data_IF_726365997021
#
_entry.id   IF_726365997021
#
_cell.length_a   1.000
_cell.length_b   1.000
_cell.length_c   1.000
_cell.angle_alpha   90.00
_cell.angle_beta   90.00
_cell.angle_gamma   90.00
#
_symmetry.space_group_name_H-M   'P 1'
#
loop_
_entity.id
_entity.type
_entity.pdbx_description
1 polymer ?
#
# COMPACT_ATOMS: atom_id res chain seq x y z
N UNK A 1 -25.63 51.03 -59.91
CA UNK A 1 -25.98 50.00 -60.35
C UNK A 1 -24.61 49.23 -60.43
N UNK A 2 -24.53 47.92 -59.64
CA UNK A 2 -24.25 46.83 -59.65
C UNK A 2 -22.77 46.61 -60.16
N UNK A 3 -21.98 46.29 -59.49
CA UNK A 3 -21.44 45.04 -59.91
C UNK A 3 -21.46 43.78 -60.30
N UNK A 4 -20.45 43.06 -60.99
CA UNK A 4 -19.53 42.22 -60.39
C UNK A 4 -18.14 41.86 -60.96
N UNK A 5 -17.17 42.00 -59.57
CA UNK A 5 -15.66 40.97 -59.36
C UNK A 5 -15.43 39.66 -60.46
N UNK A 6 -14.16 39.76 -60.47
CA UNK A 6 -13.79 38.25 -60.40
C UNK A 6 -12.49 38.72 -59.64
N UNK A 7 -12.47 37.60 -58.89
CA UNK A 7 -11.10 37.07 -57.79
C UNK A 7 -10.12 36.36 -58.75
N UNK A 8 -9.16 36.62 -58.37
CA UNK A 8 -7.93 35.90 -59.17
C UNK A 8 -6.42 35.65 -58.02
N UNK A 9 -6.93 34.53 -57.76
CA UNK A 9 -5.58 34.26 -56.46
C UNK A 9 -3.94 35.14 -55.83
N UNK A 10 -4.02 35.60 -54.87
CA UNK A 10 -2.84 34.14 -54.37
C UNK A 10 -2.01 34.35 -53.27
N UNK A 11 -2.67 33.51 -51.94
CA UNK A 11 -3.02 33.56 -50.73
C UNK A 11 -1.41 33.12 -50.97
N UNK A 12 -0.54 32.85 -50.12
CA UNK A 12 0.59 31.99 -49.12
C UNK A 12 1.68 32.20 -48.49
N UNK A 13 0.74 32.38 -47.20
CA UNK A 13 1.84 32.49 -46.02
C UNK A 13 0.73 31.89 -45.48
N UNK A 14 1.74 29.92 -45.19
CA UNK A 14 1.26 29.38 -44.42
C UNK A 14 1.90 29.53 -43.08
N UNK A 15 0.86 30.05 -41.82
CA UNK A 15 1.11 29.66 -40.18
C UNK A 15 1.30 28.38 -39.95
N UNK A 16 2.94 28.53 -39.77
CA UNK A 16 3.01 26.83 -38.90
C UNK A 16 2.46 27.02 -37.30
N UNK A 17 1.12 26.17 -36.81
CA UNK A 17 0.78 26.41 -36.12
C UNK A 17 1.16 24.92 -35.54
N UNK A 18 2.38 24.55 -34.36
CA UNK A 18 2.29 24.06 -33.59
C UNK A 18 1.06 23.67 -32.72
N UNK A 19 0.73 22.66 -33.16
CA UNK A 19 -0.54 21.80 -32.82
C UNK A 19 0.18 20.99 -31.26
N UNK A 20 0.33 21.57 -30.47
CA UNK A 20 1.05 20.84 -28.94
C UNK A 20 -0.64 20.54 -28.87
N UNK A 21 -0.95 18.45 -29.29
CA UNK A 21 -1.65 18.19 -28.92
C UNK A 21 -1.86 17.73 -27.23
N UNK A 22 -2.19 18.61 -26.17
CA UNK A 22 -2.61 18.39 -25.38
C UNK A 22 -3.47 16.80 -25.41
N UNK A 23 -2.89 15.71 -25.38
CA UNK A 23 -3.38 14.52 -24.73
C UNK A 23 -4.43 15.12 -23.49
N UNK A 24 -5.50 15.54 -23.89
CA UNK A 24 -6.49 15.36 -23.11
C UNK A 24 -6.73 13.49 -23.23
N UNK A 25 -5.98 12.64 -21.67
CA UNK A 25 -6.42 12.12 -21.66
C UNK A 25 -7.55 11.52 -21.02
N UNK A 26 -8.84 11.04 -21.47
CA UNK A 26 -10.05 11.27 -20.60
C UNK A 26 -9.64 10.35 -19.58
N UNK A 27 -9.96 10.84 -18.28
CA UNK A 27 -10.29 10.51 -17.03
C UNK A 27 -11.47 9.77 -17.56
N UNK A 28 -11.53 8.56 -18.13
CA UNK A 28 -12.48 7.56 -17.13
C UNK A 28 -11.25 7.10 -16.19
N UNK A 29 -12.27 7.30 -14.61
CA UNK A 29 -12.26 7.40 -13.10
C UNK A 29 -11.35 5.47 -13.36
N UNK A 30 -10.11 5.70 -13.90
CA UNK A 30 -9.25 4.30 -13.34
C UNK A 30 -8.86 4.20 -12.39
N UNK A 31 -9.55 3.18 -11.55
CA UNK A 31 -9.70 2.72 -10.39
C UNK A 31 -8.17 2.61 -10.22
N UNK A 32 -7.03 3.23 -10.14
CA UNK A 32 -5.86 3.18 -9.94
C UNK A 32 -4.90 2.29 -8.96
N UNK A 33 -6.10 2.45 -7.56
CA UNK A 33 -5.86 2.09 -6.49
C UNK A 33 -6.06 0.61 -6.10
N UNK A 34 -6.96 -0.16 -6.95
CA UNK A 34 -7.07 -1.55 -7.29
C UNK A 34 -6.06 -2.22 -7.26
N UNK A 35 -5.67 -3.07 -6.73
CA UNK A 35 -4.97 -4.08 -7.00
C UNK A 35 -5.60 -5.43 -7.95
N UNK A 36 -4.52 -5.76 -8.51
CA UNK A 36 -5.26 -6.79 -9.79
C UNK A 36 -5.48 -8.22 -8.48
N UNK A 37 -7.08 -8.24 -8.21
CA UNK A 37 -7.61 -9.05 -7.69
C UNK A 37 -7.44 -10.23 -7.87
N UNK A 38 -6.94 -11.32 -6.72
CA UNK A 38 -6.91 -12.31 -6.98
C UNK A 38 -8.19 -13.52 -7.18
N UNK A 39 -9.75 -13.00 -6.89
CA UNK A 39 -10.59 -13.70 -7.22
C UNK A 39 -11.96 -12.35 -7.24
N UNK A 40 -11.71 -11.81 -8.57
CA UNK A 40 -13.00 -10.80 -8.83
C UNK A 40 -14.50 -11.01 -8.07
N UNK A 41 -15.30 -11.70 -8.00
CA UNK A 41 -16.26 -12.73 -7.61
C UNK A 41 -16.37 -11.98 -5.84
N UNK A 42 -14.93 -11.37 -5.32
CA UNK A 42 -14.93 -11.28 -4.16
C UNK A 42 -14.36 -9.95 -3.78
N UNK A 43 -14.44 -9.04 -4.70
CA UNK A 43 -14.06 -7.48 -5.01
C UNK A 43 -15.94 -6.98 -4.64
N UNK A 44 -15.45 -6.58 -3.30
CA UNK A 44 -17.23 -5.80 -2.66
C UNK A 44 -16.22 -4.32 -3.01
N UNK A 45 -17.56 -3.40 -3.42
CA UNK A 45 -17.19 -1.93 -3.86
C UNK A 45 -18.27 -1.28 -2.50
N UNK A 46 -18.02 -0.40 -1.74
CA UNK A 46 -18.74 0.34 -0.57
C UNK A 46 -18.38 1.54 -1.31
N UNK A 47 -19.03 3.10 -0.57
CA UNK A 47 -19.19 4.01 -0.99
C UNK A 47 -17.81 5.00 -1.45
N UNK A 48 -16.93 4.68 -0.51
CA UNK A 48 -15.63 5.14 -0.09
C UNK A 48 -14.08 4.10 -0.25
N UNK A 49 -14.47 3.12 -0.11
CA UNK A 49 -13.57 1.86 -0.26
C UNK A 49 -14.09 0.78 -1.09
N UNK A 50 -12.87 -0.05 -1.48
CA UNK A 50 -13.52 -1.63 -2.45
C UNK A 50 -12.40 -2.11 -1.32
N UNK A 51 -12.97 -3.29 -0.95
CA UNK A 51 -11.97 -4.64 -0.54
C UNK A 51 -12.34 -5.65 -1.57
N UNK A 52 -11.22 -6.62 -1.35
CA UNK A 52 -11.45 -8.33 -1.84
C UNK A 52 -11.44 -8.93 -0.79
N UNK A 53 -12.52 -9.76 -0.48
CA UNK A 53 -12.34 -10.94 0.60
C UNK A 53 -12.11 -11.99 0.93
N UNK A 54 -11.82 -12.63 1.77
CA UNK A 54 -11.49 -13.74 2.01
C UNK A 54 -12.08 -14.80 2.62
N UNK A 55 -13.09 -15.53 1.89
CA UNK A 55 -13.65 -16.85 3.08
C UNK A 55 -13.06 -17.51 3.72
N UNK A 56 -11.81 -17.83 3.18
CA UNK A 56 -10.31 -18.74 3.77
C UNK A 56 -10.22 -18.14 5.32
N UNK A 57 -9.70 -16.43 5.45
CA UNK A 57 -9.66 -15.62 6.84
C UNK A 57 -10.59 -15.14 7.23
N UNK A 58 -12.23 -14.88 6.68
CA UNK A 58 -13.26 -14.20 6.86
C UNK A 58 -13.02 -12.85 7.37
N UNK A 59 -12.06 -12.34 7.08
CA UNK A 59 -11.52 -11.11 6.75
C UNK A 59 -11.29 -10.43 4.91
N UNK A 60 -11.30 -9.39 4.76
CA UNK A 60 -10.32 -8.48 3.46
C UNK A 60 -8.85 -9.17 3.05
N UNK A 61 -8.44 -9.57 2.33
CA UNK A 61 -7.53 -9.22 1.82
C UNK A 61 -6.27 -8.15 1.76
N UNK A 62 -7.36 -7.04 0.93
CA UNK A 62 -6.89 -5.75 0.89
C UNK A 62 -7.70 -4.90 1.12
N UNK A 63 -7.90 -3.70 1.43
CA UNK A 63 -8.72 -2.38 1.15
C UNK A 63 -8.03 -1.56 0.27
N UNK A 64 -9.16 -0.98 -0.96
CA UNK A 64 -8.02 -0.03 -1.90
C UNK A 64 -9.48 1.53 -1.32
N UNK A 65 -8.82 2.95 -1.38
CA UNK A 65 -9.34 3.79 -1.40
C UNK A 65 -8.46 5.06 -1.89
N UNK A 66 -9.09 6.16 -2.52
CA UNK A 66 -8.58 7.48 -2.52
C UNK A 66 -8.85 8.16 -0.94
N UNK A 67 -7.73 8.79 -0.65
CA UNK A 67 -8.18 9.69 0.28
C UNK A 67 -7.95 11.18 -0.04
N UNK A 68 -8.88 12.24 -0.23
CA UNK A 68 -8.58 13.46 -0.29
C UNK A 68 -8.40 14.67 1.07
N UNK A 69 -8.00 15.93 0.42
CA UNK A 69 -8.03 16.71 1.50
C UNK A 69 -9.52 17.00 2.17
N UNK A 70 -10.07 16.89 1.05
CA UNK A 70 -11.78 17.34 1.88
C UNK A 70 -12.20 16.25 2.28
N UNK A 71 -11.71 14.80 1.84
CA UNK A 71 -12.53 13.70 2.89
C UNK A 71 -11.99 13.68 4.80
N UNK A 72 -10.90 14.37 4.58
CA UNK A 72 -9.86 14.50 5.74
C UNK A 72 -10.81 15.24 6.81
N UNK A 73 -11.28 16.78 6.31
CA UNK A 73 -11.81 17.67 6.68
C UNK A 73 -13.57 17.48 7.28
N UNK A 74 -13.57 16.08 6.78
CA UNK A 74 -15.17 15.30 7.07
C UNK A 74 -15.21 15.74 8.52
N UNK A 75 -16.57 15.83 9.17
CA UNK A 75 -16.97 16.32 10.00
C UNK A 75 -18.00 15.02 11.00
N UNK A 76 -18.01 14.16 10.36
CA UNK A 76 -18.89 13.18 10.58
C UNK A 76 -18.54 11.76 11.88
N UNK A 77 -19.10 12.05 12.99
CA UNK A 77 -18.74 11.63 14.47
C UNK A 77 -18.75 9.95 13.89
N UNK A 78 -17.80 9.15 14.86
CA UNK A 78 -17.58 7.97 14.83
C UNK A 78 -18.73 6.96 15.20
N UNK A 79 -19.11 6.34 14.66
CA UNK A 79 -20.22 5.55 14.48
C UNK A 79 -20.43 4.19 15.91
N UNK A 80 -19.21 3.71 15.84
CA UNK A 80 -19.06 2.31 16.55
C UNK A 80 -19.99 1.05 16.05
N UNK A 81 -20.61 1.19 15.09
CA UNK A 81 -21.81 -0.08 14.64
C UNK A 81 -21.30 -0.93 13.69
N UNK A 82 -20.36 -1.86 14.81
CA UNK A 82 -19.37 -2.94 13.76
C UNK A 82 -20.92 -4.39 13.69
N UNK A 83 -20.88 -4.24 12.51
CA UNK A 83 -21.72 -5.14 11.95
C UNK A 83 -21.72 -6.11 10.75
N UNK A 84 -22.07 -7.49 10.44
CA UNK A 84 -21.55 -8.08 8.81
C UNK A 84 -21.75 -7.35 7.75
N UNK A 85 -21.42 -7.54 7.14
CA UNK A 85 -21.31 -6.91 5.59
C UNK A 85 -22.34 -7.74 4.54
N UNK A 86 -23.71 -6.66 4.19
CA UNK A 86 -24.48 -7.20 3.45
C UNK A 86 -24.25 -7.47 2.01
N UNK A 87 -22.91 -6.95 1.48
CA UNK A 87 -22.61 -6.92 0.40
C UNK A 87 -21.57 -7.90 -0.13
N UNK A 88 -21.21 -9.11 0.96
CA UNK A 88 -19.93 -10.18 0.88
C UNK A 88 -21.28 -11.31 0.73
N UNK A 89 -20.56 -11.84 -0.68
CA UNK A 89 -21.45 -13.22 -0.89
C UNK A 89 -21.02 -14.16 -0.11
N UNK A 90 -21.97 -15.08 0.78
CA UNK A 90 -22.10 -15.98 1.80
C UNK A 90 -22.03 -15.46 3.62
N UNK A 91 -21.77 -13.99 3.38
CA UNK A 91 -21.51 -13.17 4.68
C UNK A 91 -20.20 -13.16 5.12
N UNK A 92 -20.16 -12.59 6.28
CA UNK A 92 -19.31 -12.27 6.77
C UNK A 92 -18.96 -12.72 8.62
N UNK A 93 -17.88 -12.78 9.10
CA UNK A 93 -18.13 -12.54 10.42
C UNK A 93 -18.69 -11.38 11.44
N UNK A 94 -18.91 -11.59 12.44
CA UNK A 94 -20.18 -10.37 13.26
C UNK A 94 -19.02 -10.01 14.72
N UNK A 95 -19.72 -9.17 15.34
CA UNK A 95 -18.98 -8.28 16.33
C UNK A 95 -18.68 -9.81 17.52
N UNK A 96 -19.68 -10.80 17.34
CA UNK A 96 -19.21 -11.82 18.69
C UNK A 96 -18.51 -12.38 18.66
N UNK A 97 -17.65 -12.74 17.58
CA UNK A 97 -16.24 -13.65 16.90
C UNK A 97 -15.18 -13.07 17.54
N UNK A 98 -15.10 -11.69 18.04
CA UNK A 98 -14.15 -10.69 18.67
C UNK A 98 -14.21 -10.94 20.52
N UNK A 99 -15.77 -11.17 20.56
CA UNK A 99 -15.61 -10.86 22.42
C UNK A 99 -15.01 -11.74 23.02
N UNK A 100 -14.07 -11.55 23.84
CA UNK A 100 -13.16 -12.79 25.18
C UNK A 100 -12.11 -12.76 23.88
N UNK A 101 -11.36 -12.61 23.00
CA UNK A 101 -10.60 -12.57 21.98
C UNK A 101 -9.07 -11.99 22.28
N UNK A 102 -9.40 -10.87 23.08
CA UNK A 102 -8.01 -10.18 22.99
C UNK A 102 -7.63 -9.19 22.12
N UNK A 103 -8.52 -9.15 20.72
CA UNK A 103 -8.20 -8.70 19.62
C UNK A 103 -8.42 -7.42 19.30
N UNK A 104 -8.72 -6.21 19.02
CA UNK A 104 -9.14 -4.96 18.50
C UNK A 104 -9.68 -5.00 16.99
N UNK A 105 -10.88 -4.43 16.97
CA UNK A 105 -11.49 -4.77 15.30
C UNK A 105 -10.80 -3.55 14.53
N UNK A 106 -9.54 -4.25 14.52
CA UNK A 106 -8.45 -3.06 13.57
C UNK A 106 -8.79 -3.11 12.17
N UNK A 107 -9.23 -1.55 11.48
CA UNK A 107 -10.02 -1.13 10.58
C UNK A 107 -8.53 -1.43 9.27
N UNK A 108 -9.43 -1.64 8.17
CA UNK A 108 -7.64 -1.28 7.12
C UNK A 108 -7.98 -0.20 6.49
N UNK A 109 -9.16 0.25 6.13
CA UNK A 109 -10.24 1.34 5.77
C UNK A 109 -10.62 2.15 7.23
N UNK A 110 -9.47 3.41 7.99
CA UNK A 110 -9.87 3.67 9.17
C UNK A 110 -10.96 4.60 8.91
N UNK A 111 -11.84 4.65 10.01
CA UNK A 111 -12.76 5.36 10.06
C UNK A 111 -12.84 6.80 10.53
N UNK A 112 -11.69 7.25 10.46
CA UNK A 112 -10.83 8.54 10.56
C UNK A 112 -11.00 9.35 9.38
N UNK A 113 -10.66 8.18 8.31
CA UNK A 113 -10.63 8.78 6.84
C UNK A 113 -12.03 8.90 6.03
N UNK A 114 -13.04 8.64 6.99
CA UNK A 114 -14.46 7.45 6.20
C UNK A 114 -15.28 8.89 6.71
N UNK A 115 -15.10 10.34 7.04
CA UNK A 115 -15.50 11.39 7.60
C UNK A 115 -16.89 12.31 6.89
N UNK A 116 -16.29 11.83 5.67
CA UNK A 116 -16.93 12.83 4.72
C UNK A 116 -18.76 12.41 4.57
N UNK A 117 -19.19 11.39 4.83
CA UNK A 117 -20.57 11.06 5.18
C UNK A 117 -20.84 10.07 5.78
N UNK A 118 -22.29 9.89 6.28
CA UNK A 118 -23.19 9.36 7.40
C UNK A 118 -22.98 7.87 6.97
N UNK A 119 -22.77 7.98 5.56
CA UNK A 119 -22.64 6.21 5.10
C UNK A 119 -21.21 5.56 5.07
N UNK A 120 -20.20 6.59 3.93
CA UNK A 120 -19.08 6.50 4.59
C UNK A 120 -18.42 6.09 6.17
N UNK A 121 -18.89 6.85 7.10
CA UNK A 121 -18.14 6.14 8.40
C UNK A 121 -19.64 5.04 8.73
N UNK A 122 -20.01 5.36 8.26
CA UNK A 122 -21.17 3.37 8.63
C UNK A 122 -20.46 2.14 7.89
N UNK A 123 -19.92 2.69 6.95
CA UNK A 123 -20.21 1.33 6.15
C UNK A 123 -18.26 1.17 6.68
N UNK A 124 -17.53 2.06 6.89
CA UNK A 124 -16.36 1.43 7.88
C UNK A 124 -16.41 0.59 9.06
N UNK A 125 -17.56 0.54 9.57
CA UNK A 125 -17.63 -0.63 10.31
C UNK A 125 -18.21 -1.96 9.89
N UNK A 126 -18.19 -2.06 8.71
CA UNK A 126 -18.51 -3.33 8.36
C UNK A 126 -17.57 -4.83 8.79
N UNK A 127 -17.53 -5.66 9.12
CA UNK A 127 -16.73 -6.82 9.49
C UNK A 127 -15.82 -7.19 8.68
N UNK A 128 -16.16 -7.26 7.58
CA UNK A 128 -15.37 -7.37 5.90
C UNK A 128 -14.30 -5.79 5.88
N UNK A 129 -13.95 -5.26 6.64
CA UNK A 129 -13.16 -4.47 7.16
C UNK A 129 -12.63 -4.42 8.49
N UNK A 130 -12.63 -5.69 8.78
CA UNK A 130 -12.04 -6.18 10.43
C UNK A 130 -11.14 -6.99 10.50
N UNK A 131 -10.13 -6.82 10.91
CA UNK A 131 -8.98 -7.55 11.25
C UNK A 131 -8.87 -7.64 12.24
N UNK A 132 -8.30 -8.71 12.66
CA UNK A 132 -7.62 -8.84 14.56
C UNK A 132 -6.32 -8.26 14.65
N UNK A 133 -6.41 -6.97 15.42
CA UNK A 133 -5.09 -6.67 15.85
C UNK A 133 -4.84 -6.77 17.38
N UNK A 134 -3.39 -7.00 17.41
CA UNK A 134 -2.92 -6.66 18.97
C UNK A 134 -3.52 -5.32 19.07
N UNK A 135 -3.77 -4.85 20.45
CA UNK A 135 -3.86 -3.79 20.90
C UNK A 135 -2.83 -2.97 20.73
N UNK A 136 -2.05 -3.16 21.01
CA UNK A 136 -0.69 -2.55 21.55
C UNK A 136 -0.28 -2.03 19.44
N UNK A 137 -0.48 -3.07 18.88
CA UNK A 137 -0.43 -2.54 17.34
C UNK A 137 -1.42 -1.63 16.82
N UNK A 138 -2.54 -1.81 16.67
CA UNK A 138 -3.43 -0.41 16.23
C UNK A 138 -3.80 0.52 17.16
N UNK A 139 -3.71 0.65 18.58
CA UNK A 139 -3.39 1.86 19.00
C UNK A 139 -1.83 2.60 18.76
N UNK A 140 -1.28 1.62 18.65
CA UNK A 140 0.42 2.73 18.73
C UNK A 140 0.64 2.46 17.27
N UNK A 141 1.40 1.84 16.81
CA UNK A 141 2.28 2.48 15.26
C UNK A 141 1.14 2.62 14.10
N UNK A 142 0.27 1.41 14.18
CA UNK A 142 -1.05 1.86 13.20
C UNK A 142 -1.53 2.61 13.26
N UNK A 143 -2.27 3.01 14.38
CA UNK A 143 -2.56 4.80 14.31
C UNK A 143 -1.99 5.69 14.06
N UNK A 144 -0.51 5.60 14.29
CA UNK A 144 0.32 7.01 14.09
C UNK A 144 0.76 6.81 12.37
N UNK A 145 0.94 5.83 11.65
CA UNK A 145 0.64 5.34 10.47
C UNK A 145 -0.59 6.24 9.61
N UNK A 146 -1.37 5.74 10.09
CA UNK A 146 -2.82 6.57 9.68
C UNK A 146 -2.85 7.90 9.89
N UNK A 147 -2.62 8.30 10.91
CA UNK A 147 -1.96 9.81 11.20
C UNK A 147 -1.15 10.60 10.32
N UNK A 148 -0.31 9.74 9.92
CA UNK A 148 0.66 10.32 9.29
C UNK A 148 0.43 10.31 7.45
N UNK A 149 -0.83 8.88 7.42
CA UNK A 149 -1.49 9.03 5.65
C UNK A 149 -2.56 10.42 5.79
N UNK A 150 -3.15 10.88 6.78
CA UNK A 150 -4.16 12.05 6.68
C UNK A 150 -3.43 13.20 6.30
N UNK A 151 -2.13 13.41 7.06
CA UNK A 151 -0.88 14.68 6.46
C UNK A 151 -0.80 14.30 5.56
N UNK A 152 -0.30 13.31 4.52
CA UNK A 152 0.10 13.19 3.50
C UNK A 152 -1.13 13.62 2.42
N UNK A 153 -2.23 13.03 2.68
CA UNK A 153 -3.42 13.52 1.89
C UNK A 153 -3.76 14.77 1.60
N UNK A 154 -3.85 15.76 2.72
CA UNK A 154 -3.98 16.79 2.67
C UNK A 154 -2.65 17.83 2.38
N UNK A 155 -1.71 17.08 2.50
CA UNK A 155 -0.52 18.00 1.86
C UNK A 155 0.00 17.61 0.24
N UNK A 156 -0.60 17.03 -0.27
CA UNK A 156 -0.40 16.32 -1.38
C UNK A 156 -1.82 16.58 -2.36
N UNK A 157 -3.39 16.75 -1.43
CA UNK A 157 -4.42 17.08 -1.68
C UNK A 157 -5.15 15.59 -2.39
N UNK A 158 -4.79 14.90 -2.61
CA UNK A 158 -5.08 13.22 -2.39
C UNK A 158 -4.16 12.24 -2.46
N UNK A 159 -4.44 11.17 -2.69
CA UNK A 159 -3.59 9.79 -2.49
C UNK A 159 -4.20 8.71 -2.90
N UNK A 160 -3.81 7.88 -3.11
CA UNK A 160 -4.08 6.31 -3.57
C UNK A 160 -3.48 5.51 -2.39
N UNK A 161 -4.51 4.51 -1.37
CA UNK A 161 -4.65 4.16 -0.39
C UNK A 161 -4.65 2.10 -0.48
N UNK A 162 -3.66 1.57 -0.36
CA UNK A 162 -3.76 -0.17 -0.15
C UNK A 162 -3.68 -0.16 0.97
N UNK A 163 -4.62 -1.29 2.13
CA UNK A 163 -3.63 -1.55 3.18
C UNK A 163 -4.72 -2.95 3.64
N UNK A 164 -3.64 -3.95 3.94
CA UNK A 164 -4.56 -4.98 3.93
C UNK A 164 -3.35 -6.03 5.33
N UNK A 165 -3.94 -7.18 5.63
CA UNK A 165 -2.82 -8.36 6.34
C UNK A 165 -2.28 -9.04 5.99
N UNK A 166 -0.74 -9.70 6.13
CA UNK A 166 -0.05 -10.27 6.11
C UNK A 166 -0.32 -12.05 6.21
N UNK A 167 -0.63 -12.72 5.91
CA UNK A 167 -0.89 -13.93 6.40
C UNK A 167 -0.08 -15.03 6.04
N UNK A 168 0.45 -15.89 6.76
CA UNK A 168 1.79 -17.07 7.00
C UNK A 168 0.42 -18.46 7.01
N UNK A 169 1.54 -19.40 6.76
CA UNK A 169 0.91 -20.82 7.27
C UNK A 169 0.56 -20.97 8.59
N UNK A 170 -0.70 -22.15 9.24
CA UNK A 170 -0.68 -22.19 10.69
C UNK A 170 -1.11 -21.03 11.07
N UNK A 171 -1.98 -20.33 10.93
CA UNK A 171 -2.43 -19.60 11.93
C UNK A 171 -3.67 -19.77 12.89
N UNK A 172 -3.32 -18.86 14.07
CA UNK A 172 -4.55 -19.30 15.35
C UNK A 172 -5.50 -18.22 14.92
N UNK A 173 -7.08 -18.68 15.10
CA UNK A 173 -8.46 -18.24 14.72
C UNK A 173 -8.66 -17.85 15.95
N UNK A 174 -9.67 -16.67 15.63
CA UNK A 174 -10.53 -16.01 16.60
C UNK A 174 -12.51 -16.70 16.49
N UNK A 175 -12.78 -16.84 17.24
CA UNK A 175 -14.68 -16.26 16.95
C UNK A 175 -15.06 -17.86 16.88
N UNK A 176 -16.05 -17.96 16.21
CA UNK A 176 -16.77 -19.21 15.69
C UNK A 176 -16.90 -19.34 14.55
N UNK A 177 -16.66 -18.13 13.33
CA UNK A 177 -16.50 -17.78 12.49
C UNK A 177 -15.19 -18.24 11.66
N UNK A 178 -14.14 -18.21 12.75
CA UNK A 178 -12.98 -18.86 12.48
C UNK A 178 -11.97 -18.10 11.78
N UNK A 179 -11.88 -16.70 12.55
CA UNK A 179 -11.26 -15.53 11.49
C UNK A 179 -9.85 -15.76 11.91
N UNK A 180 -8.86 -15.96 10.85
CA UNK A 180 -7.65 -15.88 11.07
C UNK A 180 -6.97 -14.50 11.78
N UNK A 181 -6.14 -14.76 12.62
CA UNK A 181 -5.15 -13.93 13.31
C UNK A 181 -3.96 -13.45 11.97
N UNK A 182 -3.92 -12.37 11.36
CA UNK A 182 -2.58 -12.06 10.35
C UNK A 182 -1.63 -12.12 11.09
N UNK A 183 -0.17 -12.91 10.92
CA UNK A 183 1.03 -12.35 11.22
C UNK A 183 1.72 -10.89 11.16
N UNK A 184 1.27 -10.25 10.24
CA UNK A 184 1.73 -8.55 10.27
C UNK A 184 0.22 -7.79 9.15
N UNK A 185 1.03 -6.82 8.61
CA UNK A 185 0.02 -5.61 7.75
C UNK A 185 1.06 -4.95 6.86
N UNK A 186 0.42 -4.99 6.21
CA UNK A 186 1.09 -3.64 4.98
C UNK A 186 0.17 -2.22 4.92
N UNK A 187 0.79 -1.26 4.54
CA UNK A 187 -0.01 -0.50 3.62
C UNK A 187 1.14 0.12 2.65
N UNK A 188 0.59 0.35 1.06
CA UNK A 188 0.84 1.32 0.51
C UNK A 188 0.13 2.70 -0.36
N UNK A 189 1.11 3.50 -0.34
CA UNK A 189 0.26 4.82 -0.67
C UNK A 189 1.04 5.56 -1.77
N UNK A 190 0.36 5.61 -2.59
CA UNK A 190 0.60 6.36 -4.28
C UNK A 190 0.35 7.42 -4.10
N UNK A 191 0.73 8.59 -4.32
CA UNK A 191 0.94 10.10 -4.65
C UNK A 191 0.57 10.06 -6.35
N UNK A 192 0.10 10.15 -6.63
CA UNK A 192 0.28 9.94 -8.49
C UNK A 192 -0.48 11.37 -9.08
N UNK A 193 -0.27 12.72 -8.50
CA UNK A 193 -0.29 13.50 -9.52
C UNK A 193 1.06 14.34 -9.52
N UNK A 194 1.09 14.94 -10.55
CA UNK A 194 2.09 15.83 -11.10
C UNK A 194 2.43 17.34 -10.49
N UNK A 195 3.61 17.40 -9.94
CA UNK A 195 5.11 17.52 -10.72
C UNK A 195 5.81 15.95 -10.52
N UNK A 196 5.56 15.33 -9.35
CA UNK A 196 6.04 14.57 -8.55
C UNK A 196 5.55 13.02 -7.79
N UNK A 197 5.55 12.44 -9.19
CA UNK A 197 4.79 11.29 -9.04
C UNK A 197 5.69 10.11 -7.40
N UNK A 198 4.85 9.97 -6.53
CA UNK A 198 5.19 8.69 -5.60
C UNK A 198 4.98 8.26 -4.77
N UNK A 199 5.80 6.99 -4.39
CA UNK A 199 5.22 5.74 -3.81
C UNK A 199 5.82 5.50 -2.26
N UNK A 200 4.93 4.86 -1.53
CA UNK A 200 5.87 4.38 -0.49
C UNK A 200 5.10 2.76 0.26
N UNK A 201 5.88 1.89 0.44
CA UNK A 201 5.06 0.64 1.10
C UNK A 201 5.48 0.63 2.76
N UNK A 202 5.23 -0.28 3.58
CA UNK A 202 5.08 -0.45 5.00
C UNK A 202 4.54 -1.72 5.38
N UNK A 203 5.90 -2.42 6.13
CA UNK A 203 5.30 -3.62 6.59
C UNK A 203 5.15 -3.63 7.84
N UNK A 204 4.69 -4.35 8.55
CA UNK A 204 4.90 -4.34 10.27
C UNK A 204 4.56 -6.04 10.55
N UNK A 205 5.00 -6.30 11.77
CA UNK A 205 4.54 -7.61 12.24
C UNK A 205 3.15 -7.18 13.32
N UNK A 206 2.01 -7.92 13.66
CA UNK A 206 0.49 -7.53 14.34
C UNK A 206 1.11 -7.77 15.93
N UNK A 207 2.01 -6.23 16.08
CA UNK A 207 2.42 -6.29 17.28
C UNK A 207 3.25 -5.17 17.69
N UNK A 208 3.08 -4.56 18.94
CA UNK A 208 3.57 -3.38 19.00
C UNK A 208 4.57 -2.88 18.77
N UNK A 209 4.52 -1.45 18.43
CA UNK A 209 6.09 -0.99 18.03
C UNK A 209 6.46 0.49 18.98
N UNK A 210 7.59 0.99 19.10
CA UNK A 210 7.97 2.11 19.55
C UNK A 210 8.97 2.85 18.31
N UNK A 211 9.58 1.91 17.65
CA UNK A 211 10.29 2.37 16.50
C UNK A 211 9.58 3.65 15.60
N UNK A 212 10.36 4.20 15.35
CA UNK A 212 9.89 5.48 14.27
C UNK A 212 9.17 4.82 13.23
N UNK A 213 8.17 5.35 12.54
CA UNK A 213 7.76 4.51 10.96
C UNK A 213 8.52 4.56 9.85
N UNK A 214 9.61 4.94 10.07
CA UNK A 214 10.94 4.91 8.80
C UNK A 214 11.51 3.96 8.93
N UNK A 215 11.39 3.00 9.47
CA UNK A 215 12.10 1.82 10.02
C UNK A 215 11.17 0.79 9.91
N UNK A 216 10.03 0.73 9.07
CA UNK A 216 9.23 -0.19 8.52
C UNK A 216 8.87 0.74 7.34
N UNK A 217 9.32 1.70 6.59
CA UNK A 217 9.29 1.98 5.05
C UNK A 217 10.04 1.04 4.36
N UNK A 218 9.22 0.51 3.14
CA UNK A 218 9.77 -0.59 2.19
C UNK A 218 9.33 0.14 0.72
N UNK A 219 10.01 -0.50 -0.49
CA UNK A 219 9.27 -0.25 -1.49
C UNK A 219 7.81 -1.07 -2.14
N UNK A 220 7.43 -0.66 -3.17
CA UNK A 220 6.36 -1.72 -2.94
C UNK A 220 6.25 -3.13 -3.62
N UNK A 221 7.11 -3.41 -4.24
CA UNK A 221 8.08 -4.81 -4.99
C UNK A 221 8.40 -5.66 -3.76
N UNK A 222 8.99 -5.04 -2.37
CA UNK A 222 8.76 -5.76 -1.11
C UNK A 222 7.55 -5.85 -0.91
N UNK A 223 6.61 -4.79 -0.29
CA UNK A 223 5.06 -5.29 -0.08
C UNK A 223 4.65 -6.75 -0.83
N UNK A 224 5.13 -6.40 -2.28
CA UNK A 224 4.51 -6.98 -3.53
C UNK A 224 4.95 -8.95 -3.33
N UNK A 225 5.79 -9.11 -2.72
CA UNK A 225 7.30 -9.82 -2.58
C UNK A 225 6.36 -10.70 -1.39
N UNK A 226 6.13 -9.92 -0.24
CA UNK A 226 5.17 -10.31 1.34
C UNK A 226 3.93 -10.41 1.44
N UNK A 227 3.07 -10.36 -0.09
CA UNK A 227 1.39 -10.44 -0.01
C UNK A 227 1.35 -11.28 -1.29
N UNK A 228 2.21 -11.06 -2.37
CA UNK A 228 1.48 -12.16 -4.16
C UNK A 228 0.74 -10.90 -4.34
N UNK A 229 0.30 -9.45 -4.11
CA UNK A 229 -1.12 -8.82 -4.76
C UNK A 229 0.37 -8.06 -5.72
N UNK A 230 -0.47 -7.72 -6.82
CA UNK A 230 0.41 -6.86 -7.67
C UNK A 230 -0.70 -5.08 -7.65
N UNK A 231 0.10 -4.17 -7.34
CA UNK A 231 -0.15 -3.02 -6.89
C UNK A 231 -0.63 -2.38 -8.03
N UNK A 232 -1.13 -1.26 -8.63
CA UNK A 232 -0.98 -0.19 -9.37
C UNK A 232 -0.84 -0.84 -11.02
N UNK A 233 -1.33 -2.03 -11.22
CA UNK A 233 -1.38 -2.83 -12.20
C UNK A 233 -1.83 -2.20 -13.43
N UNK A 234 -2.60 -1.04 -13.33
CA UNK A 234 -3.44 -0.06 -14.02
C UNK A 234 -2.73 0.99 -14.73
N UNK A 235 -1.24 0.99 -13.91
CA UNK A 235 -0.33 2.28 -14.68
C UNK A 235 0.16 1.69 -15.34
N UNK A 236 1.03 2.17 -16.31
CA UNK A 236 2.29 1.73 -17.64
C UNK A 236 3.06 1.15 -16.79
N UNK A 237 3.67 -0.04 -17.22
CA UNK A 237 4.68 -0.68 -16.98
C UNK A 237 6.40 0.24 -16.77
N UNK A 238 6.77 1.17 -17.40
CA UNK A 238 7.29 2.62 -17.42
C UNK A 238 7.48 2.76 -15.64
N UNK A 239 6.21 3.13 -15.69
CA UNK A 239 5.67 4.33 -14.48
C UNK A 239 6.05 3.50 -12.92
N UNK A 240 5.06 2.45 -13.03
CA UNK A 240 4.77 1.56 -12.21
C UNK A 240 6.02 0.87 -11.94
N UNK A 241 7.58 0.37 -12.74
CA UNK A 241 8.47 0.05 -12.17
C UNK A 241 9.11 0.81 -11.42
N UNK A 242 9.28 1.92 -12.07
CA UNK A 242 9.49 3.30 -11.37
C UNK A 242 9.21 3.57 -9.86
N UNK A 243 7.78 3.68 -9.40
CA UNK A 243 7.37 3.92 -8.27
C UNK A 243 7.52 2.59 -7.18
N UNK A 244 7.90 1.50 -7.85
CA UNK A 244 7.81 0.52 -6.90
C UNK A 244 8.82 -0.16 -6.76
N UNK A 245 9.61 -0.15 -7.50
CA UNK A 245 11.04 -0.58 -7.41
C UNK A 245 11.89 0.47 -5.85
N UNK A 246 11.76 1.54 -5.68
CA UNK A 246 12.29 2.40 -4.67
C UNK A 246 11.32 3.32 -4.16
N UNK A 247 11.72 3.55 -2.64
CA UNK A 247 11.36 5.00 -2.12
C UNK A 247 12.28 5.61 -1.22
N UNK A 248 11.64 6.96 -1.22
CA UNK A 248 12.09 7.91 -0.31
C UNK A 248 11.20 8.63 0.69
N UNK A 249 12.09 8.18 1.33
CA UNK A 249 11.14 9.06 2.81
C UNK A 249 10.97 10.32 2.92
N UNK A 250 11.91 11.11 2.35
CA UNK A 250 12.47 12.44 2.07
C UNK A 250 11.50 13.30 1.59
N UNK A 251 10.51 12.51 1.15
CA UNK A 251 9.22 12.73 0.09
C UNK A 251 8.41 12.92 0.96
N UNK A 252 7.85 12.59 2.13
CA UNK A 252 6.93 12.36 3.21
C UNK A 252 7.17 12.81 4.50
N UNK A 253 6.33 13.89 4.79
CA UNK A 253 6.39 14.51 5.95
C UNK A 253 6.20 13.60 7.19
N UNK A 254 7.01 13.01 8.02
CA UNK A 254 7.46 12.31 9.03
C UNK A 254 6.82 13.56 10.58
N UNK A 255 7.33 14.65 9.89
CA UNK A 255 7.92 15.15 11.36
C UNK A 255 6.87 16.19 12.12
N UNK A 256 5.04 15.59 11.91
CA UNK A 256 4.51 16.38 12.15
C UNK A 256 4.01 15.32 13.88
N UNK A 257 4.69 14.47 13.74
CA UNK A 257 4.46 13.39 15.20
C UNK A 257 5.77 13.76 15.95
N UNK A 258 6.50 14.26 16.05
CA UNK A 258 7.93 14.21 16.58
C UNK A 258 7.88 15.34 18.15
N UNK A 259 6.81 16.10 18.65
CA UNK A 259 6.74 16.36 19.35
C UNK A 259 6.20 15.79 20.96
N UNK A 260 7.31 15.07 21.45
CA UNK A 260 7.61 14.84 22.72
C UNK A 260 9.21 14.59 22.58
N UNK A 261 9.85 15.38 22.90
CA UNK A 261 11.81 15.40 23.08
C UNK A 261 11.61 14.67 24.24
N UNK A 262 12.17 13.82 23.99
CA UNK A 262 13.05 12.77 25.31
C UNK A 262 14.18 12.21 24.90
N UNK A 263 15.41 12.92 25.23
CA UNK A 263 16.66 12.14 25.00
C UNK A 263 16.82 10.86 26.04
N UNK A 264 17.16 9.76 25.59
CA UNK A 264 18.24 8.93 26.07
C UNK A 264 18.65 8.13 24.52
N UNK A 265 20.20 7.77 24.63
CA UNK A 265 20.95 6.80 25.43
C UNK A 265 20.46 5.46 25.31
N UNK A 266 21.74 5.01 24.15
CA UNK A 266 22.29 3.61 24.23
C UNK A 266 20.95 2.64 23.41
N UNK A 267 21.07 2.46 22.29
CA UNK A 267 20.16 1.50 21.09
C UNK A 267 20.69 0.33 21.69
N UNK A 268 19.83 -0.80 21.61
CA UNK A 268 20.23 -1.97 21.68
C UNK A 268 19.99 -2.48 20.27
N UNK A 269 21.20 -3.68 19.78
CA UNK A 269 21.29 -4.08 18.65
C UNK A 269 20.19 -4.79 18.23
N UNK A 270 19.96 -4.93 17.01
CA UNK A 270 19.10 -5.29 15.95
C UNK A 270 19.23 -6.93 15.56
N UNK A 271 18.30 -8.01 16.15
CA UNK A 271 18.36 -9.43 16.02
C UNK A 271 18.31 -9.38 14.67
N UNK A 272 19.55 -10.44 14.27
CA UNK A 272 20.07 -10.61 12.35
C UNK A 272 18.94 -11.64 12.17
N UNK A 273 18.83 -11.34 10.58
CA UNK A 273 18.41 -12.47 10.09
C UNK A 273 19.79 -13.24 9.28
N UNK A 274 19.59 -14.41 8.77
CA UNK A 274 20.72 -15.23 8.24
C UNK A 274 21.03 -14.38 7.88
N UNK A 275 22.44 -13.77 7.47
CA UNK A 275 23.45 -13.33 6.62
C UNK A 275 24.67 -14.01 6.79
N UNK A 276 25.19 -14.33 5.68
CA UNK A 276 26.56 -14.60 5.19
C UNK A 276 26.98 -13.98 4.12
N UNK A 277 28.23 -13.59 4.37
CA UNK A 277 28.91 -12.49 3.55
C UNK A 277 28.34 -12.70 1.91
N UNK A 278 28.02 -13.81 1.34
CA UNK A 278 27.98 -14.13 0.01
C UNK A 278 26.66 -15.08 -0.10
N UNK A 279 26.32 -14.63 -1.20
CA UNK A 279 24.97 -15.74 -1.39
C UNK A 279 25.20 -16.33 -2.89
N UNK A 280 25.02 -17.70 -3.04
CA UNK A 280 25.35 -18.78 -3.72
C UNK A 280 24.06 -19.06 -4.68
N UNK A 281 24.04 -18.47 -5.60
CA UNK A 281 23.09 -19.03 -6.91
C UNK A 281 23.43 -20.61 -7.39
N UNK A 282 22.36 -21.01 -6.80
CA UNK A 282 22.99 -22.93 -6.61
C UNK A 282 22.36 -23.46 -8.45
N UNK A 283 21.54 -22.69 -8.85
CA UNK A 283 21.33 -22.62 -10.40
C UNK A 283 22.90 -22.74 -11.69
N UNK A 284 23.69 -21.05 -10.73
CA UNK A 284 24.44 -20.86 -11.91
C UNK A 284 26.07 -21.05 -11.31
N UNK A 285 25.62 -21.70 -10.16
CA UNK A 285 26.95 -21.84 -9.04
C UNK A 285 27.97 -20.67 -9.19
N UNK A 286 27.41 -19.46 -8.94
CA UNK A 286 27.68 -18.00 -8.94
C UNK A 286 27.37 -17.21 -7.74
N UNK A 287 28.73 -16.99 -6.65
CA UNK A 287 28.88 -16.12 -5.41
C UNK A 287 28.40 -14.48 -5.80
N UNK A 288 28.10 -13.86 -5.16
CA UNK A 288 27.43 -12.46 -4.88
C UNK A 288 28.13 -12.18 -3.64
N UNK A 289 28.35 -10.82 -3.67
CA UNK A 289 28.27 -10.42 -2.19
C UNK A 289 27.12 -9.05 -1.82
N UNK A 290 27.22 -8.52 -0.84
CA UNK A 290 26.31 -7.39 -0.22
C UNK A 290 25.91 -6.44 -1.12
N UNK A 291 27.19 -6.37 -1.89
CA UNK A 291 26.98 -4.70 -2.28
C UNK A 291 26.67 -5.26 -3.98
N UNK A 292 26.12 -6.58 -4.60
CA UNK A 292 25.80 -7.29 -5.82
C UNK A 292 23.97 -7.85 -5.89
N UNK A 293 23.44 -7.02 -6.61
CA UNK A 293 22.07 -6.50 -7.13
C UNK A 293 21.39 -8.05 -6.68
N UNK A 294 22.21 -9.18 -7.42
CA UNK A 294 21.66 -10.86 -7.41
C UNK A 294 22.02 -10.95 -6.14
N UNK A 295 22.53 -10.46 -5.33
CA UNK A 295 22.79 -10.94 -3.64
C UNK A 295 21.53 -11.25 -3.11
N UNK A 296 20.95 -12.21 -2.37
CA UNK A 296 19.64 -13.09 -1.92
C UNK A 296 19.07 -12.48 -2.92
N UNK A 297 18.74 -12.64 -4.32
CA UNK A 297 17.66 -12.11 -5.20
C UNK A 297 17.54 -13.29 -6.34
N UNK A 298 17.96 -14.79 -6.16
CA UNK A 298 17.75 -15.60 -6.80
C UNK A 298 17.03 -16.76 -5.99
N UNK A 299 15.78 -16.90 -6.27
CA UNK A 299 14.67 -17.79 -6.29
C UNK A 299 15.23 -19.34 -5.71
N UNK A 300 16.32 -19.92 -6.14
CA UNK A 300 17.19 -21.06 -5.58
C UNK A 300 18.67 -21.03 -4.89
N UNK A 301 19.24 -20.11 -3.64
CA UNK A 301 19.97 -20.27 -3.13
C UNK A 301 20.48 -19.79 -1.93
N UNK A 302 21.81 -20.12 -1.26
CA UNK A 302 22.27 -19.98 0.43
C UNK A 302 23.05 -18.95 0.61
N UNK A 303 22.85 -18.68 1.72
CA UNK A 303 23.79 -17.85 2.16
C UNK A 303 25.01 -18.32 2.59
N UNK A 304 26.33 -17.96 2.23
CA UNK A 304 27.69 -18.99 3.06
C UNK A 304 28.97 -17.37 2.92
N UNK A 305 29.62 -18.05 4.20
CA UNK A 305 30.94 -17.36 4.52
C UNK A 305 32.04 -17.82 4.24
N UNK A 306 32.35 -18.66 3.00
CA UNK A 306 33.22 -19.08 2.66
C UNK A 306 33.59 -18.71 1.28
N UNK A 307 34.71 -17.51 0.85
CA UNK A 307 34.96 -16.89 -0.33
C UNK A 307 35.74 -17.78 -1.15
N UNK A 308 35.37 -19.29 -0.78
CA UNK A 308 35.88 -20.52 -1.94
C UNK A 308 34.93 -21.07 -2.42
N UNK A 309 33.60 -20.99 -1.96
CA UNK A 309 32.66 -21.45 -2.29
C UNK A 309 31.89 -20.70 -3.67
N UNK A 310 31.35 -21.59 -5.06
CA UNK A 310 31.20 -21.25 -6.10
C UNK A 310 31.98 -20.36 -7.01
N UNK A 311 31.71 -19.74 -8.15
CA UNK A 311 32.69 -18.84 -9.03
C UNK A 311 32.20 -17.67 -8.22
N UNK A 312 32.95 -16.65 -8.54
CA UNK A 312 32.97 -15.08 -8.11
C UNK A 312 32.00 -14.41 -9.07
N UNK A 313 31.26 -13.60 -8.54
CA UNK A 313 30.60 -12.75 -10.07
C UNK A 313 31.53 -11.91 -10.50
N UNK A 314 31.41 -11.71 -11.87
CA UNK A 314 32.54 -10.99 -12.63
C UNK A 314 32.07 -9.46 -12.57
N UNK A 315 31.12 -9.45 -12.11
CA UNK A 315 30.50 -7.87 -11.49
C UNK A 315 30.88 -7.25 -10.06
N UNK A 316 30.62 -8.03 -9.01
CA UNK A 316 30.89 -7.41 -7.86
C UNK A 316 32.25 -8.55 -6.94
N UNK A 317 32.91 -9.17 -7.91
CA UNK A 317 34.31 -10.08 -7.37
C UNK A 317 34.20 -11.10 -6.58
N UNK A 318 32.65 -11.62 -6.24
CA UNK A 318 32.44 -12.61 -5.08
C UNK A 318 32.19 -12.13 -3.67
#
# INVERSE_FOLDING_TARGET
MDEPFVYGAFMNKILLAILFTSRIFSLTAQSLELPLALNPDMVVKHAYYTLEYSEAHKTALWTAYELTAEEVLGTVSRKNNYRADPLVPGGTANENDYRGSGFDHGHLAPAADMKISDTAMSESFYMSNMVPQRPEFNRGIWLKLENAVRIWATENEAILIVSGPIYKENLAKIGTTGISIPSGFFKVILDYREPQLKAIGFLFANEGSNLPLTDFAVSIDDVERATGFDFFYQLSDDIEEQLESSFDIGQWNFTKHSNRVRTATSAPQPLEAPSGRYWINTKSNTRHNEDCRYYNNTAEGHYTDDENEGTPCGICGG
#
